data_IF_349583213219
#
_entry.id   IF_349583213219
#
_cell.length_a   1.000
_cell.length_b   1.000
_cell.length_c   1.000
_cell.angle_alpha   90.00
_cell.angle_beta   90.00
_cell.angle_gamma   90.00
#
_symmetry.space_group_name_H-M   'P 1'
#
loop_
_entity.id
_entity.type
_entity.pdbx_description
1 polymer ?
#
# COMPACT_ATOMS: atom_id res chain seq x y z
N UNK A 1 -38.01 -5.58 15.80
CA UNK A 1 -36.65 -5.69 16.20
C UNK A 1 -35.48 -5.36 15.44
N UNK A 2 -35.47 -4.26 14.54
CA UNK A 2 -34.56 -4.37 13.50
C UNK A 2 -33.69 -2.69 13.35
N UNK A 3 -32.97 -2.37 14.61
CA UNK A 3 -32.48 -1.23 15.03
C UNK A 3 -31.41 -1.78 15.68
N UNK A 4 -30.91 -2.83 16.11
CA UNK A 4 -30.02 -3.02 16.77
C UNK A 4 -28.72 -3.17 15.92
N UNK A 5 -28.52 -3.73 14.65
CA UNK A 5 -27.41 -3.69 13.41
C UNK A 5 -26.78 -2.42 13.42
N UNK A 6 -27.70 -1.29 13.34
CA UNK A 6 -27.20 -0.15 12.63
C UNK A 6 -25.99 0.43 13.98
N UNK A 7 -25.82 0.24 14.88
CA UNK A 7 -25.20 0.97 16.01
C UNK A 7 -24.00 0.50 15.94
N UNK A 8 -23.79 -0.73 15.79
CA UNK A 8 -22.24 -1.61 15.89
C UNK A 8 -21.66 -1.34 14.47
N UNK A 9 -22.73 -1.02 13.09
CA UNK A 9 -22.20 -1.01 11.76
C UNK A 9 -21.86 0.45 12.13
N UNK A 10 -22.28 1.40 12.76
CA UNK A 10 -21.96 3.18 12.49
C UNK A 10 -20.53 2.63 13.25
N UNK A 11 -19.99 2.34 14.55
CA UNK A 11 -18.64 2.36 15.55
C UNK A 11 -18.02 1.72 14.68
N UNK A 12 -17.69 0.45 13.79
CA UNK A 12 -17.22 0.15 13.04
C UNK A 12 -16.60 1.25 12.10
N UNK A 13 -17.54 1.80 11.53
CA UNK A 13 -17.11 2.76 10.53
C UNK A 13 -16.19 4.30 11.23
N UNK A 14 -16.85 4.85 11.98
CA UNK A 14 -16.26 6.05 12.47
C UNK A 14 -14.83 5.31 13.30
N UNK A 15 -14.55 4.72 13.74
CA UNK A 15 -13.28 3.99 14.08
C UNK A 15 -12.62 3.63 13.05
N UNK A 16 -13.01 3.28 12.09
CA UNK A 16 -12.29 2.88 10.54
C UNK A 16 -11.44 4.31 10.23
N UNK A 17 -12.60 5.42 10.11
CA UNK A 17 -12.45 6.61 10.07
C UNK A 17 -11.25 7.00 10.57
N UNK A 18 -11.47 7.59 11.89
CA UNK A 18 -10.29 8.36 12.86
C UNK A 18 -8.97 7.12 13.28
N UNK A 19 -9.08 5.82 12.51
CA UNK A 19 -7.85 5.20 11.93
C UNK A 19 -7.59 6.01 11.17
N UNK A 20 -7.63 5.93 10.26
CA UNK A 20 -7.32 7.14 8.48
C UNK A 20 -7.07 7.66 9.18
N UNK A 21 -7.53 8.74 9.31
CA UNK A 21 -7.82 10.17 10.02
C UNK A 21 -5.99 10.49 10.64
N UNK A 22 -5.54 9.32 11.90
CA UNK A 22 -4.69 9.65 12.72
C UNK A 22 -3.30 8.69 12.33
N UNK A 23 -3.43 8.47 11.26
CA UNK A 23 -2.52 7.07 10.66
C UNK A 23 -1.31 8.34 10.57
N UNK A 24 -1.48 9.24 9.75
CA UNK A 24 -0.58 10.18 9.33
C UNK A 24 0.41 10.73 10.58
N UNK A 25 -0.37 11.44 11.02
CA UNK A 25 0.07 11.97 12.55
C UNK A 25 1.04 11.15 12.98
N UNK A 26 0.40 10.10 13.69
CA UNK A 26 0.77 8.73 14.17
C UNK A 26 2.42 7.94 13.71
N UNK A 27 2.54 8.07 11.95
CA UNK A 27 4.03 7.86 11.61
C UNK A 27 4.75 9.17 11.68
N UNK A 28 4.24 9.99 11.32
CA UNK A 28 5.31 11.43 11.43
C UNK A 28 5.77 11.90 13.05
N UNK A 29 4.74 11.28 14.51
CA UNK A 29 5.04 11.74 15.70
C UNK A 29 6.60 11.38 15.71
N UNK A 30 7.20 12.72 16.57
CA UNK A 30 8.80 12.96 16.98
C UNK A 30 9.40 12.91 15.89
N UNK A 31 8.88 13.22 14.55
CA UNK A 31 9.85 13.28 13.18
C UNK A 31 10.16 14.42 12.77
N UNK A 32 11.88 15.17 12.45
CA UNK A 32 12.08 16.18 12.04
C UNK A 32 11.28 16.92 11.43
N UNK A 33 9.95 16.59 10.67
CA UNK A 33 9.27 17.27 10.03
C UNK A 33 7.80 17.86 11.05
N UNK A 34 7.82 17.27 12.05
CA UNK A 34 7.07 17.99 12.79
C UNK A 34 7.14 18.60 13.91
N UNK A 35 8.38 19.05 14.41
CA UNK A 35 9.17 20.26 14.73
C UNK A 35 8.45 20.74 15.17
N UNK A 36 7.81 21.59 15.34
CA UNK A 36 7.10 23.37 16.09
C UNK A 36 8.19 24.12 15.44
N UNK A 37 7.63 25.46 15.17
CA UNK A 37 8.25 26.51 14.86
C UNK A 37 9.72 26.81 16.27
N UNK A 38 9.10 26.34 17.25
CA UNK A 38 10.39 26.41 18.26
C UNK A 38 12.15 25.85 17.95
N UNK A 39 11.68 24.79 17.24
CA UNK A 39 13.17 24.24 16.80
C UNK A 39 13.49 25.41 15.43
N UNK A 40 14.90 25.76 15.75
CA UNK A 40 15.30 26.86 14.56
C UNK A 40 15.77 25.28 13.39
N UNK A 41 15.32 23.86 13.38
CA UNK A 41 15.71 23.49 11.77
C UNK A 41 14.90 23.56 10.59
N UNK A 42 15.63 23.66 9.55
CA UNK A 42 15.35 24.64 8.57
C UNK A 42 14.55 23.50 7.52
N UNK A 43 14.33 22.20 7.88
CA UNK A 43 13.65 21.02 7.24
C UNK A 43 12.25 20.86 8.17
N UNK A 44 12.03 21.91 9.13
CA UNK A 44 10.69 22.27 9.64
C UNK A 44 9.74 21.94 8.37
N UNK A 45 8.50 21.43 8.11
CA UNK A 45 7.41 22.13 7.28
C UNK A 45 6.64 23.34 8.32
N UNK A 46 6.35 23.65 7.08
CA UNK A 46 5.13 24.85 6.91
C UNK A 46 3.79 24.37 7.18
N UNK A 47 3.22 25.01 7.92
CA UNK A 47 1.54 24.34 8.61
C UNK A 47 0.87 24.00 7.14
N UNK A 48 1.26 24.51 6.10
CA UNK A 48 0.60 24.33 4.79
C UNK A 48 1.02 22.70 3.71
N UNK A 49 2.04 22.65 4.11
CA UNK A 49 2.67 21.54 3.75
C UNK A 49 2.34 20.15 4.95
N UNK A 50 1.59 20.47 5.69
CA UNK A 50 1.60 19.78 6.94
C UNK A 50 0.36 19.20 6.87
N UNK A 51 -0.55 20.33 6.44
CA UNK A 51 -1.90 20.40 6.25
C UNK A 51 -2.40 19.41 4.85
N UNK A 52 -1.79 19.93 3.92
CA UNK A 52 -1.77 18.86 2.66
C UNK A 52 -1.18 17.59 2.19
N UNK A 53 0.24 17.65 3.13
CA UNK A 53 0.42 15.94 3.09
C UNK A 53 -0.37 15.06 3.71
N UNK A 54 -0.77 15.70 5.36
CA UNK A 54 -1.23 14.72 6.14
C UNK A 54 -2.75 15.02 5.70
N UNK A 55 -3.38 16.20 5.67
CA UNK A 55 -5.38 15.80 4.81
C UNK A 55 -5.02 15.12 3.69
N UNK A 56 -3.93 15.61 2.83
CA UNK A 56 -4.40 14.71 1.38
C UNK A 56 -4.16 13.56 1.60
N UNK A 57 -2.87 12.93 2.19
CA UNK A 57 -2.81 11.62 2.76
C UNK A 57 -3.79 10.81 3.61
N UNK A 58 -4.86 11.21 4.79
CA UNK A 58 -5.82 11.04 4.88
C UNK A 58 -7.09 10.70 4.31
N UNK A 59 -7.26 12.05 3.66
CA UNK A 59 -8.01 11.73 2.21
C UNK A 59 -7.85 10.80 1.41
N UNK A 60 -6.44 10.60 0.77
CA UNK A 60 -6.34 9.44 -0.20
C UNK A 60 -6.78 8.30 0.54
N UNK A 61 -6.32 7.41 1.96
CA UNK A 61 -6.72 6.85 2.63
C UNK A 61 -7.79 6.39 2.78
N UNK A 62 -8.83 7.63 3.08
CA UNK A 62 -10.67 7.14 3.04
C UNK A 62 -11.00 6.88 2.24
N UNK A 63 -10.57 7.81 0.64
CA UNK A 63 -11.13 7.36 -0.76
C UNK A 63 -10.71 5.96 -1.17
N UNK A 64 -9.22 5.54 -1.25
CA UNK A 64 -9.02 4.32 -1.54
C UNK A 64 -9.56 3.20 -0.65
N UNK A 65 -9.61 3.70 0.16
CA UNK A 65 -10.32 2.31 1.73
C UNK A 65 -11.63 2.22 1.38
N UNK A 66 -12.16 3.26 1.24
CA UNK A 66 -13.61 3.38 0.72
C UNK A 66 -14.16 2.51 -0.56
N UNK A 67 -13.07 2.70 -1.83
CA UNK A 67 -13.31 2.03 -3.35
C UNK A 67 -13.27 0.81 -2.54
N UNK A 68 -11.72 0.45 -1.83
CA UNK A 68 -11.39 -1.25 -1.98
C UNK A 68 -12.48 -1.95 -1.22
N UNK A 69 -13.12 -1.55 -0.34
CA UNK A 69 -14.05 -2.06 0.69
C UNK A 69 -15.32 -2.51 -0.02
N UNK A 70 -15.75 -1.00 -0.82
CA UNK A 70 -17.05 -1.32 -1.51
C UNK A 70 -17.02 -2.52 -2.84
N UNK A 71 -14.88 -2.57 -3.41
CA UNK A 71 -15.00 -3.69 -4.26
C UNK A 71 -15.35 -5.29 -3.77
N UNK A 72 -14.30 -4.91 -2.54
CA UNK A 72 -14.32 -6.40 -1.51
C UNK A 72 -15.72 -7.22 -1.22
N UNK A 73 -16.81 -6.02 -1.18
CA UNK A 73 -18.25 -6.62 -1.03
C UNK A 73 -18.60 -7.34 -1.87
N UNK A 74 -18.17 -7.15 -3.13
CA UNK A 74 -18.77 -8.53 -4.18
C UNK A 74 -17.78 -9.62 -4.64
N UNK A 75 -17.81 -9.88 -4.16
CA UNK A 75 -17.17 -11.48 -4.02
C UNK A 75 -15.75 -11.56 -4.29
N UNK A 76 -15.29 -10.47 -4.03
CA UNK A 76 -13.47 -9.91 -5.18
C UNK A 76 -12.37 -9.79 -3.94
N UNK A 77 -13.32 -10.28 -2.49
CA UNK A 77 -12.22 -10.14 -0.83
C UNK A 77 -11.06 -10.75 -1.04
N UNK A 78 -10.87 -11.91 -1.77
CA UNK A 78 -9.85 -12.52 -1.88
C UNK A 78 -8.69 -11.90 -2.77
N UNK A 79 -9.21 -11.69 -4.01
CA UNK A 79 -8.40 -11.09 -4.85
C UNK A 79 -7.93 -9.62 -4.70
N UNK A 80 -8.88 -8.80 -3.53
CA UNK A 80 -8.28 -7.39 -3.37
C UNK A 80 -6.99 -8.05 -1.85
N UNK A 81 -7.44 -8.57 -1.18
CA UNK A 81 -6.62 -8.55 -0.14
C UNK A 81 -5.06 -9.33 -0.94
N UNK A 82 -5.48 -10.35 -1.57
CA UNK A 82 -3.95 -10.85 -2.11
C UNK A 82 -2.88 -9.68 -2.88
N UNK A 83 -3.81 -8.82 -3.85
CA UNK A 83 -2.97 -7.92 -4.49
C UNK A 83 -2.76 -6.82 -3.90
N UNK A 84 -3.13 -6.47 -2.46
CA UNK A 84 -2.35 -5.43 -1.83
C UNK A 84 -1.71 -6.44 -0.76
N UNK A 85 -1.60 -7.40 -0.55
CA UNK A 85 -0.16 -8.14 -0.12
C UNK A 85 0.85 -8.31 -1.52
N UNK A 86 1.09 -8.12 -2.55
CA UNK A 86 1.74 -7.86 -3.63
C UNK A 86 2.42 -6.48 -3.51
N UNK A 87 1.39 -5.46 -3.08
CA UNK A 87 1.74 -4.20 -3.55
C UNK A 87 2.54 -3.89 -2.23
N UNK A 88 2.20 -4.04 -1.27
CA UNK A 88 2.98 -3.93 0.14
C UNK A 88 4.65 -4.49 -0.19
N UNK A 89 4.39 -6.08 -0.54
CA UNK A 89 5.64 -6.75 -0.35
C UNK A 89 6.58 -5.57 -2.05
N UNK A 90 6.51 -5.13 -2.57
CA UNK A 90 6.92 -4.71 -3.43
C UNK A 90 7.11 -3.30 -3.49
N UNK A 91 6.50 -2.44 -2.68
CA UNK A 91 6.41 -1.25 -2.14
C UNK A 91 7.57 -1.48 -0.82
N UNK A 92 8.14 -2.61 -0.51
CA UNK A 92 9.07 -2.68 0.55
C UNK A 92 10.11 -3.34 -0.23
N UNK A 93 10.23 -3.53 -0.98
CA UNK A 93 11.42 -4.34 -2.07
C UNK A 93 12.02 -2.11 -2.68
N UNK A 94 10.97 -1.75 -2.87
CA UNK A 94 11.20 -0.58 -3.69
C UNK A 94 11.75 0.60 -2.61
N UNK A 95 11.59 0.47 -1.40
CA UNK A 95 12.19 0.94 -0.65
C UNK A 95 13.55 0.81 0.20
N UNK A 96 13.85 -1.06 -0.15
CA UNK A 96 15.04 -1.42 -0.07
C UNK A 96 16.01 -0.89 -1.05
N UNK A 97 16.16 -1.23 -2.38
CA UNK A 97 16.17 -0.71 -3.52
C UNK A 97 16.51 0.84 -3.65
N UNK A 98 15.49 1.58 -2.68
CA UNK A 98 15.83 3.17 -2.46
C UNK A 98 17.18 3.53 -1.13
N UNK A 99 17.29 2.66 -0.93
CA UNK A 99 18.63 2.28 0.16
C UNK A 99 18.09 2.31 1.76
N UNK A 100 16.59 2.51 1.79
CA UNK A 100 16.25 1.97 3.42
C UNK A 100 16.09 0.80 3.56
N UNK A 101 16.86 -0.25 3.56
CA UNK A 101 16.75 -1.45 3.81
C UNK A 101 15.76 -1.67 4.93
N UNK A 102 16.20 -1.31 6.38
CA UNK A 102 15.29 -1.50 7.84
C UNK A 102 13.96 -1.18 7.60
N UNK A 103 13.66 -0.29 6.45
CA UNK A 103 12.12 -0.39 6.77
C UNK A 103 11.16 -0.98 5.72
N UNK A 104 12.17 -1.49 4.52
CA UNK A 104 11.64 -2.24 3.45
C UNK A 104 11.27 -3.78 3.74
N UNK A 105 12.18 -3.95 5.35
CA UNK A 105 12.04 -5.52 5.64
C UNK A 105 11.15 -5.73 6.55
N UNK A 106 10.56 -4.26 6.87
CA UNK A 106 9.32 -4.45 7.74
C UNK A 106 7.81 -5.04 7.15
N UNK A 107 8.27 -4.97 5.57
CA UNK A 107 6.82 -5.35 4.93
C UNK A 107 6.72 -6.56 4.77
N UNK A 108 8.03 -7.31 4.36
CA UNK A 108 7.87 -8.95 4.23
C UNK A 108 6.90 -9.09 5.27
N UNK A 109 6.83 -9.29 6.58
CA UNK A 109 6.01 -9.94 7.63
C UNK A 109 4.62 -9.79 7.35
N UNK A 110 4.24 -8.26 7.40
CA UNK A 110 2.87 -7.63 6.84
C UNK A 110 2.32 -8.54 5.54
N UNK A 111 3.54 -8.22 4.23
CA UNK A 111 2.55 -9.11 2.87
C UNK A 111 2.17 -10.68 3.64
N UNK A 112 3.31 -11.34 4.14
CA UNK A 112 3.28 -12.71 4.17
C UNK A 112 2.13 -12.62 5.12
N UNK A 113 1.77 -12.14 6.01
CA UNK A 113 0.65 -12.25 7.36
C UNK A 113 -0.60 -12.16 6.17
N UNK A 114 -0.69 -10.98 5.18
CA UNK A 114 -1.89 -11.04 4.48
C UNK A 114 -2.24 -11.78 3.65
N UNK A 115 -1.25 -12.42 2.68
CA UNK A 115 -1.34 -13.38 1.91
C UNK A 115 -1.56 -14.73 2.22
N UNK A 116 -1.07 -14.77 3.85
CA UNK A 116 -1.38 -16.34 4.34
C UNK A 116 -2.90 -16.37 4.65
N UNK A 117 -3.64 -14.86 5.56
CA UNK A 117 -4.60 -14.96 5.60
C UNK A 117 -5.78 -14.96 4.74
N UNK A 118 -5.32 -14.56 3.19
CA UNK A 118 -6.21 -14.78 2.07
C UNK A 118 -6.19 -15.95 1.34
N UNK A 119 -5.22 -17.11 2.23
CA UNK A 119 -5.21 -18.13 1.12
C UNK A 119 -5.42 -19.15 2.52
N UNK A 120 -5.54 -18.81 3.33
CA UNK A 120 -6.35 -19.61 4.58
C UNK A 120 -8.05 -19.26 4.55
N UNK A 121 -8.38 -17.96 4.72
CA UNK A 121 -9.30 -18.00 4.07
C UNK A 121 -10.32 -18.41 2.74
N UNK A 122 -9.28 -18.49 1.46
CA UNK A 122 -10.23 -19.22 0.64
C UNK A 122 -9.87 -20.36 0.89
N UNK A 123 -9.29 -21.15 1.05
CA UNK A 123 -9.21 -22.91 1.63
C UNK A 123 -10.32 -23.17 2.41
N UNK A 124 -10.55 -21.78 3.51
CA UNK A 124 -11.19 -22.15 4.27
C UNK A 124 -12.81 -21.92 3.74
N UNK A 125 -13.35 -21.36 2.53
CA UNK A 125 -14.62 -20.74 2.13
C UNK A 125 -15.09 -22.17 1.02
N UNK A 126 -13.73 -23.02 0.72
CA UNK A 126 -14.13 -24.36 0.03
C UNK A 126 -14.86 -24.97 0.53
N UNK A 127 -14.48 -25.23 2.30
CA UNK A 127 -14.79 -26.57 3.12
C UNK A 127 -16.11 -25.93 4.13
N UNK A 128 -15.99 -24.67 4.55
CA UNK A 128 -17.01 -24.00 5.53
C UNK A 128 -17.94 -23.48 4.91
N UNK A 129 -18.84 -23.89 4.52
CA UNK A 129 -19.86 -22.48 4.10
C UNK A 129 -20.18 -21.11 4.89
N UNK A 130 -19.41 -20.17 5.54
CA UNK A 130 -19.13 -19.72 6.41
C UNK A 130 -18.27 -18.34 6.14
N UNK A 131 -19.62 -17.05 6.55
CA UNK A 131 -19.41 -16.15 5.86
C UNK A 131 -17.88 -15.09 6.55
N UNK A 132 -16.50 -15.98 5.27
CA UNK A 132 -15.05 -15.25 5.82
C UNK A 132 -14.99 -14.41 5.03
N UNK A 133 -15.80 -13.24 4.28
CA UNK A 133 -15.99 -12.40 3.68
C UNK A 133 -15.84 -11.26 5.02
N UNK A 134 -16.70 -11.11 6.07
CA UNK A 134 -16.18 -9.92 7.19
C UNK A 134 -14.60 -9.90 7.92
N UNK A 135 -13.82 -10.63 7.81
CA UNK A 135 -12.49 -11.38 8.34
C UNK A 135 -11.28 -10.65 7.21
N UNK A 136 -11.93 -10.74 5.99
CA UNK A 136 -11.20 -9.93 5.16
C UNK A 136 -11.15 -8.51 4.33
N UNK A 137 -12.28 -8.19 4.86
CA UNK A 137 -12.52 -6.81 4.92
C UNK A 137 -11.63 -6.27 6.34
N UNK A 138 -11.87 -6.93 7.46
CA UNK A 138 -10.65 -6.56 8.35
C UNK A 138 -9.07 -6.07 8.04
N UNK A 139 -8.71 -7.53 7.38
CA UNK A 139 -7.66 -7.85 6.46
C UNK A 139 -7.28 -6.54 5.43
N UNK A 140 -8.09 -6.54 4.92
CA UNK A 140 -7.82 -5.46 3.67
C UNK A 140 -7.51 -4.33 3.96
N UNK A 141 -8.47 -3.63 5.54
CA UNK A 141 -8.24 -2.23 6.09
C UNK A 141 -6.86 -2.17 7.04
N UNK A 142 -6.63 -3.16 7.54
CA UNK A 142 -5.10 -3.56 8.37
C UNK A 142 -3.87 -3.25 7.25
N UNK A 143 -3.90 -3.84 6.09
CA UNK A 143 -3.15 -3.34 4.79
C UNK A 143 -3.09 -2.88 4.60
N UNK A 144 -4.09 -1.82 4.24
CA UNK A 144 -3.91 -0.68 3.60
C UNK A 144 -3.64 0.42 4.27
N UNK A 145 -3.78 0.14 5.68
CA UNK A 145 -3.31 1.41 6.49
C UNK A 145 -1.49 1.18 6.42
N UNK A 146 -0.97 -0.31 6.62
CA UNK A 146 0.22 -0.78 6.23
C UNK A 146 0.49 -0.15 5.04
N UNK A 147 0.17 -0.38 3.80
CA UNK A 147 0.58 0.20 2.63
C UNK A 147 0.90 1.77 2.68
N UNK A 148 -0.02 2.47 3.14
CA UNK A 148 0.18 3.71 3.46
C UNK A 148 1.33 4.26 3.96
N UNK A 149 1.50 3.55 5.40
CA UNK A 149 2.33 3.77 5.86
C UNK A 149 3.71 3.48 5.83
N UNK A 150 3.69 2.58 4.68
CA UNK A 150 4.98 1.82 4.08
C UNK A 150 5.40 3.04 2.80
N UNK A 151 4.67 3.76 2.25
CA UNK A 151 4.73 4.89 0.73
C UNK A 151 4.98 6.07 2.00
N UNK A 152 4.41 6.36 3.21
CA UNK A 152 4.95 7.20 3.84
C UNK A 152 6.48 7.33 4.12
N UNK A 153 6.53 5.75 4.77
CA UNK A 153 8.43 5.80 5.36
C UNK A 153 9.12 5.70 4.10
N UNK A 154 8.70 5.23 3.03
CA UNK A 154 9.49 5.14 1.71
C UNK A 154 9.90 6.73 1.50
N UNK A 155 8.23 7.32 1.04
CA UNK A 155 9.07 8.74 0.64
C UNK A 155 9.90 9.52 1.56
N UNK A 156 8.94 9.83 2.46
CA UNK A 156 9.66 10.55 3.61
C UNK A 156 11.61 9.97 3.97
N UNK A 157 11.74 9.11 4.39
CA UNK A 157 13.19 8.21 4.93
C UNK A 157 14.17 7.42 3.96
N UNK A 158 13.39 6.81 2.91
CA UNK A 158 13.56 5.76 1.96
C UNK A 158 13.63 6.65 0.29
N UNK A 159 13.61 8.22 0.49
CA UNK A 159 13.83 9.05 -1.27
C UNK A 159 13.19 8.19 -1.89
N UNK A 160 11.83 7.62 -1.91
CA UNK A 160 11.07 7.49 -3.08
C UNK A 160 10.63 8.60 -3.56
N UNK A 161 10.85 8.79 -4.77
CA UNK A 161 10.03 9.65 -5.82
C UNK A 161 8.49 10.01 -5.63
N UNK A 162 8.03 11.31 -5.14
CA UNK A 162 6.52 11.86 -5.06
C UNK A 162 5.35 10.49 -5.79
N UNK A 163 5.88 10.58 -7.38
CA UNK A 163 5.50 9.77 -8.63
C UNK A 163 5.12 8.59 -8.38
N UNK A 164 6.40 7.88 -7.59
CA UNK A 164 6.08 6.03 -7.44
C UNK A 164 5.80 5.86 -6.15
N UNK A 165 5.65 6.59 -4.97
CA UNK A 165 5.17 5.86 -3.83
C UNK A 165 3.66 6.65 -4.03
N UNK A 166 2.97 7.57 -5.55
CA UNK A 166 1.56 7.65 -5.46
C UNK A 166 1.07 6.35 -6.19
N UNK A 167 1.74 5.94 -7.31
CA UNK A 167 1.46 4.91 -8.10
C UNK A 167 1.34 3.60 -7.09
N UNK A 168 2.52 3.08 -6.45
CA UNK A 168 2.03 2.05 -5.99
C UNK A 168 1.12 2.26 -4.15
N UNK A 169 0.43 3.80 -4.32
CA UNK A 169 -0.74 3.49 -3.21
C UNK A 169 -1.73 3.53 -4.06
N UNK A 170 -1.75 4.04 -5.70
CA UNK A 170 -2.97 3.61 -6.07
C UNK A 170 -3.04 2.61 -7.13
N UNK A 171 -1.99 1.43 -7.10
CA UNK A 171 -2.05 0.36 -7.71
C UNK A 171 -3.06 -0.71 -7.31
N UNK A 172 -3.36 -1.06 -6.09
CA UNK A 172 -4.32 -2.01 -5.66
C UNK A 172 -5.76 -1.40 -6.47
N UNK A 173 -6.36 -0.22 -6.77
CA UNK A 173 -7.25 0.08 -7.12
C UNK A 173 -7.68 -0.17 -8.70
N UNK A 174 -6.22 -0.61 -9.26
CA UNK A 174 -6.29 -1.25 -10.95
C UNK A 174 -7.30 -2.45 -10.56
N UNK A 175 -7.39 -3.22 -9.17
CA UNK A 175 -8.56 -4.24 -8.82
C UNK A 175 -10.30 -3.73 -9.61
N UNK A 176 -10.35 -2.81 -9.99
CA UNK A 176 -11.73 -2.07 -10.42
C UNK A 176 -11.52 -2.56 -11.98
N UNK A 177 -10.70 -3.05 -12.77
CA UNK A 177 -10.90 -2.86 -14.00
C UNK A 177 -11.73 -3.96 -14.12
N UNK A 178 -11.74 -5.14 -13.85
CA UNK A 178 -13.07 -6.14 -13.50
C UNK A 178 -14.17 -5.77 -13.86
N UNK A 179 -14.47 -4.32 -13.12
CA UNK A 179 -15.62 -3.61 -13.30
C UNK A 179 -16.33 -3.02 -14.50
N UNK A 180 -15.24 -3.30 -15.92
CA UNK A 180 -15.58 -2.54 -17.03
C UNK A 180 -16.82 -3.29 -18.04
N UNK A 181 -17.29 -2.44 -18.30
CA UNK A 181 -18.57 -3.13 -19.15
C UNK A 181 -18.19 -4.61 -20.02
N UNK A 182 -17.14 -4.87 -20.24
CA UNK A 182 -16.37 -5.90 -20.99
C UNK A 182 -16.12 -6.72 -20.31
N UNK A 183 -15.49 -6.44 -19.40
CA UNK A 183 -14.96 -7.81 -18.49
C UNK A 183 -16.16 -8.36 -17.28
N UNK A 184 -17.11 -7.64 -17.32
CA UNK A 184 -18.22 -7.46 -15.76
C UNK A 184 -19.01 -9.30 -16.29
N UNK A 185 -18.68 -9.56 -17.73
CA UNK A 185 -19.92 -11.24 -18.53
C UNK A 185 -18.98 -12.08 -18.09
N UNK A 186 -17.33 -11.89 -17.64
CA UNK A 186 -16.53 -13.16 -17.45
C UNK A 186 -16.77 -13.62 -16.03
N UNK A 187 -16.18 -15.02 -16.13
CA UNK A 187 -16.04 -15.83 -14.66
C UNK A 187 -15.21 -15.11 -13.74
N UNK A 188 -15.68 -15.52 -12.48
CA UNK A 188 -15.06 -14.73 -11.43
C UNK A 188 -13.48 -15.40 -11.34
N UNK A 189 -13.04 -16.44 -11.95
CA UNK A 189 -11.71 -16.82 -12.06
C UNK A 189 -11.05 -15.69 -12.91
N UNK A 190 -11.25 -15.67 -14.02
CA UNK A 190 -11.10 -14.89 -14.99
C UNK A 190 -10.83 -12.95 -14.87
N UNK A 191 -11.88 -12.44 -13.77
CA UNK A 191 -11.57 -11.51 -13.06
C UNK A 191 -10.63 -11.19 -12.02
N UNK A 192 -10.26 -12.26 -11.41
CA UNK A 192 -9.57 -12.23 -10.38
C UNK A 192 -8.23 -12.17 -11.04
N UNK A 193 -7.85 -13.20 -11.86
CA UNK A 193 -6.74 -12.94 -12.80
C UNK A 193 -6.50 -12.18 -13.37
N UNK A 194 -7.41 -11.64 -14.16
CA UNK A 194 -6.76 -9.92 -14.88
C UNK A 194 -6.94 -8.66 -14.07
N UNK A 195 -6.83 -8.63 -12.64
CA UNK A 195 -6.86 -7.80 -11.42
C UNK A 195 -5.65 -8.03 -10.96
N UNK A 196 -5.36 -9.49 -11.12
CA UNK A 196 -3.63 -9.80 -10.26
C UNK A 196 -2.80 -9.45 -11.56
N UNK A 197 -2.97 -9.54 -12.51
CA UNK A 197 -2.27 -9.28 -13.77
C UNK A 197 -1.64 -7.93 -13.63
N UNK A 198 -2.64 -7.06 -13.89
CA UNK A 198 -2.91 -5.32 -13.86
C UNK A 198 -2.45 -5.21 -12.92
N UNK A 199 -2.60 -5.43 -11.77
CA UNK A 199 -1.41 -5.51 -10.67
C UNK A 199 -0.28 -5.28 -10.52
N UNK A 200 0.47 -6.92 -11.12
CA UNK A 200 1.30 -7.13 -10.94
C UNK A 200 2.70 -6.04 -12.49
N UNK A 201 1.51 -5.94 -13.72
CA UNK A 201 2.39 -5.18 -14.52
C UNK A 201 2.52 -3.81 -13.81
N UNK A 202 1.59 -2.98 -13.27
CA UNK A 202 2.14 -2.24 -12.32
C UNK A 202 3.50 -2.15 -11.90
N UNK A 203 3.32 -3.14 -10.73
CA UNK A 203 4.33 -3.37 -10.19
C UNK A 203 5.71 -3.76 -9.90
N UNK A 204 5.72 -4.54 -11.39
CA UNK A 204 6.70 -4.97 -11.54
C UNK A 204 7.57 -3.07 -12.46
N UNK A 205 6.30 -2.45 -13.26
CA UNK A 205 6.77 -1.49 -14.22
C UNK A 205 7.49 -0.18 -12.93
N UNK A 206 7.14 -0.31 -11.68
CA UNK A 206 7.67 0.84 -10.35
C UNK A 206 9.06 0.06 -9.76
N UNK A 207 8.79 -1.11 -10.13
CA UNK A 207 10.10 -2.05 -9.48
C UNK A 207 11.31 -1.94 -10.67
N UNK A 208 11.36 -2.15 -11.83
CA UNK A 208 12.09 -1.68 -13.13
C UNK A 208 12.48 -0.48 -12.55
N UNK A 209 12.41 0.92 -12.77
CA UNK A 209 12.43 2.11 -12.64
C UNK A 209 12.91 2.29 -10.93
N UNK A 210 12.78 1.77 -10.15
CA UNK A 210 13.37 1.76 -8.49
C UNK A 210 14.88 0.98 -9.16
N UNK A 211 14.72 -0.40 -10.21
CA UNK A 211 16.08 -0.57 -9.91
C UNK A 211 17.30 0.04 -10.88
N UNK A 212 16.68 0.55 -12.06
CA UNK A 212 17.80 1.23 -12.62
C UNK A 212 18.11 2.42 -12.14
N UNK A 213 17.28 3.40 -10.90
CA UNK A 213 17.52 4.48 -10.41
C UNK A 213 18.84 3.96 -9.41
N UNK A 214 18.58 2.65 -8.79
CA UNK A 214 19.39 2.15 -7.74
C UNK A 214 21.11 1.38 -8.51
N UNK A 215 20.64 1.05 -9.84
CA UNK A 215 21.89 0.55 -10.49
C UNK A 215 23.05 2.01 -10.87
N UNK A 216 22.24 2.98 -11.41
CA UNK A 216 22.67 4.41 -11.40
C UNK A 216 23.50 5.03 -10.61
N UNK A 217 22.52 4.98 -9.12
CA UNK A 217 23.56 5.40 -8.01
C UNK A 217 24.35 4.16 -7.13
N UNK A 218 24.75 3.49 -7.96
CA UNK A 218 25.51 2.30 -7.48
C UNK A 218 26.50 2.05 -8.13
N UNK A 219 26.68 2.37 -9.77
CA UNK A 219 27.60 2.22 -10.79
C UNK A 219 28.80 2.79 -10.16
N UNK A 220 29.23 4.50 -9.98
CA UNK A 220 29.84 4.91 -9.71
C UNK A 220 30.68 4.44 -8.38
N UNK A 221 30.02 4.17 -7.33
CA UNK A 221 30.74 4.00 -6.00
C UNK A 221 31.75 2.89 -6.34
N UNK A 222 30.54 1.47 -6.98
CA UNK A 222 31.67 0.10 -7.42
C UNK A 222 32.52 0.87 -8.38
N UNK A 223 32.96 1.42 -9.33
CA UNK A 223 33.74 1.97 -10.01
C UNK A 223 34.94 2.54 -9.41
N UNK A 224 34.54 3.30 -8.28
CA UNK A 224 35.81 3.83 -7.36
C UNK A 224 35.80 2.44 -6.19
N UNK A 225 35.57 1.60 -6.04
CA UNK A 225 36.06 0.44 -5.46
C UNK A 225 36.78 -0.52 -5.93
N UNK A 226 36.80 -0.96 -7.12
CA UNK A 226 36.95 -1.71 -8.08
C UNK A 226 38.00 -1.07 -9.73
N UNK A 227 38.39 -0.27 -9.31
CA UNK A 227 39.10 0.68 -10.69
C UNK A 227 40.14 -0.90 -11.87
N UNK A 228 38.96 -0.96 -12.76
CA UNK A 228 39.27 -1.69 -13.64
C UNK A 228 38.07 -2.35 -14.27
N UNK A 229 37.13 -2.31 -13.78
CA UNK A 229 36.24 -3.00 -14.38
C UNK A 229 34.80 -1.81 -15.31
N UNK A 230 34.68 -2.50 -16.37
CA UNK A 230 33.78 -1.93 -17.34
C UNK A 230 32.38 -1.55 -17.25
N UNK A 231 31.69 -0.60 -17.25
CA UNK A 231 30.14 -0.32 -16.83
C UNK A 231 29.23 -0.88 -17.90
N UNK A 232 28.25 -1.53 -17.07
CA UNK A 232 27.01 -2.07 -17.33
C UNK A 232 25.85 -1.42 -17.73
N UNK A 233 26.19 -1.46 -19.05
CA UNK A 233 24.36 -0.82 -20.04
C UNK A 233 23.34 -1.27 -19.25
N UNK A 234 22.08 -0.95 -19.07
CA UNK A 234 20.89 -0.90 -18.75
C UNK A 234 19.92 -0.58 -19.73
#
# INVERSE_FOLDING_TARGET
>A
TMKRTSLGQQLVIVSRLILWAATGRILLHDSVYLGGSASNNPEAWTFMQMLFTLGGGSLGLIIVGTLLNRLAARDTACSVAFSLALTILSTGMAIMLAGYIKGGVAAIPLSASLAGTTAAAFVLSRYCNDPTVSYLRGATSIGLVGLFGFVCIGHFFGQLTGPRAFALFLTPLLCWISELPGLRSMSSWQKSAIRLIAVSVSLGTVLYFARCDFEAKMAPLLAKATPGLAPIEC
#
